data_IF_002429931366
#
_entry.id   IF_002429931366
#
_cell.length_a   1.000
_cell.length_b   1.000
_cell.length_c   1.000
_cell.angle_alpha   90.00
_cell.angle_beta   90.00
_cell.angle_gamma   90.00
#
_symmetry.space_group_name_H-M   'P 1'
#
loop_
_entity.id
_entity.type
_entity.pdbx_description
1 polymer ?
#
# COMPACT_ATOMS: atom_id res chain seq x y z
N UNK A 1 -55.30 2.92 -21.25
CA UNK A 1 -54.48 1.55 -20.11
C UNK A 1 -53.85 2.66 -18.82
N UNK A 2 -53.77 2.50 -17.39
CA UNK A 2 -53.35 3.20 -16.94
C UNK A 2 -52.24 3.52 -16.19
N UNK A 3 -51.10 2.75 -17.39
CA UNK A 3 -49.71 2.41 -17.32
C UNK A 3 -49.03 3.26 -18.41
N UNK A 4 -50.12 3.54 -19.24
CA UNK A 4 -50.04 4.36 -20.55
C UNK A 4 -48.35 3.65 -21.56
N UNK A 5 -48.35 2.36 -21.26
CA UNK A 5 -47.55 1.13 -21.77
C UNK A 5 -48.27 0.43 -22.61
N UNK A 6 -47.65 -0.32 -23.69
CA UNK A 6 -48.15 -1.36 -24.39
C UNK A 6 -48.02 -2.80 -23.58
N UNK A 7 -49.33 -2.97 -23.53
CA UNK A 7 -49.18 -4.26 -22.85
C UNK A 7 -50.06 -5.76 -23.81
N UNK A 8 -49.53 -6.76 -23.09
CA UNK A 8 -50.22 -8.18 -23.70
C UNK A 8 -51.10 -8.30 -22.65
N UNK A 9 -51.87 -10.04 -23.07
CA UNK A 9 -52.53 -10.42 -22.25
C UNK A 9 -52.31 -12.01 -22.15
N UNK A 10 -51.84 -12.54 -21.59
CA UNK A 10 -51.35 -13.98 -21.14
C UNK A 10 -52.55 -15.02 -20.17
N UNK A 11 -52.95 -14.42 -19.48
CA UNK A 11 -53.84 -14.90 -18.20
C UNK A 11 -53.69 -13.56 -17.30
N UNK A 12 -52.79 -12.64 -17.12
CA UNK A 12 -52.95 -11.79 -16.31
C UNK A 12 -52.04 -10.55 -17.41
N UNK A 13 -52.43 -9.01 -17.44
CA UNK A 13 -52.20 -8.18 -17.77
C UNK A 13 -50.51 -7.50 -17.89
N UNK A 14 -49.45 -7.67 -18.84
CA UNK A 14 -47.76 -7.73 -18.59
C UNK A 14 -47.59 -6.99 -19.77
N UNK A 15 -46.84 -5.97 -19.21
CA UNK A 15 -46.31 -4.94 -20.27
C UNK A 15 -45.23 -5.84 -21.18
N UNK A 16 -45.74 -5.35 -22.82
CA UNK A 16 -45.24 -6.00 -23.40
C UNK A 16 -44.30 -5.07 -23.29
N UNK A 17 -42.76 -5.74 -22.96
CA UNK A 17 -41.21 -4.63 -22.52
C UNK A 17 -40.65 -5.50 -22.56
N UNK A 18 -39.08 -5.21 -22.79
CA UNK A 18 -37.95 -5.84 -23.32
C UNK A 18 -37.19 -5.25 -24.50
N UNK A 19 -35.53 -5.45 -24.16
CA UNK A 19 -34.60 -4.77 -25.44
C UNK A 19 -34.26 -6.72 -25.68
N UNK A 20 -34.45 -7.33 -27.00
CA UNK A 20 -34.28 -7.97 -27.38
C UNK A 20 -33.54 -8.09 -28.44
N UNK A 21 -32.67 -8.62 -28.94
CA UNK A 21 -32.02 -8.90 -30.32
C UNK A 21 -32.91 -9.83 -31.68
N UNK A 22 -32.54 -10.22 -32.63
CA UNK A 22 -33.19 -10.49 -33.17
C UNK A 22 -33.58 -12.39 -32.89
N UNK A 23 -32.90 -12.62 -32.58
CA UNK A 23 -32.64 -14.23 -32.18
C UNK A 23 -33.27 -14.51 -30.50
N UNK A 24 -33.18 -13.00 -29.75
CA UNK A 24 -33.72 -13.00 -28.51
C UNK A 24 -32.62 -14.03 -27.56
N UNK A 25 -31.34 -14.18 -27.83
CA UNK A 25 -30.41 -14.74 -26.98
C UNK A 25 -29.73 -13.68 -25.80
N UNK A 26 -29.58 -12.16 -26.73
CA UNK A 26 -29.36 -10.59 -26.45
C UNK A 26 -30.33 -10.22 -25.46
N UNK A 27 -30.36 -9.94 -24.53
CA UNK A 27 -31.60 -9.50 -24.20
C UNK A 27 -31.48 -8.51 -22.50
N UNK A 28 -32.23 -7.54 -21.90
CA UNK A 28 -32.00 -6.98 -20.44
C UNK A 28 -33.77 -7.82 -20.00
N UNK A 29 -33.16 -7.99 -18.67
CA UNK A 29 -35.05 -8.45 -17.53
C UNK A 29 -34.77 -7.44 -16.82
N UNK A 30 -35.72 -7.08 -15.99
CA UNK A 30 -35.77 -6.58 -14.69
C UNK A 30 -36.15 -7.39 -13.69
N UNK A 31 -36.40 -8.78 -13.71
CA UNK A 31 -36.56 -9.97 -13.13
C UNK A 31 -36.36 -11.51 -13.85
N UNK A 32 -35.51 -12.16 -13.17
CA UNK A 32 -34.92 -13.39 -13.50
C UNK A 32 -36.67 -14.27 -13.17
N UNK A 33 -37.69 -14.33 -12.62
CA UNK A 33 -38.73 -15.09 -12.67
C UNK A 33 -39.83 -13.88 -12.94
N UNK A 34 -40.81 -13.89 -13.81
CA UNK A 34 -42.16 -12.82 -13.49
C UNK A 34 -42.95 -12.93 -12.72
N UNK A 35 -43.05 -11.39 -12.28
CA UNK A 35 -43.93 -11.32 -10.18
C UNK A 35 -43.34 -11.94 -9.28
N UNK A 36 -41.96 -12.18 -9.69
CA UNK A 36 -41.27 -12.30 -8.19
C UNK A 36 -40.63 -11.55 -7.57
N UNK A 37 -40.87 -10.45 -8.44
CA UNK A 37 -39.68 -8.93 -7.75
C UNK A 37 -38.53 -8.72 -7.25
N UNK A 38 -37.87 -9.46 -7.93
CA UNK A 38 -36.46 -9.55 -7.46
C UNK A 38 -35.46 -8.39 -7.36
N UNK A 39 -36.13 -7.17 -7.90
CA UNK A 39 -35.28 -6.14 -8.29
C UNK A 39 -33.63 -5.86 -8.75
N UNK A 40 -33.63 -6.68 -9.53
CA UNK A 40 -32.29 -7.17 -9.91
C UNK A 40 -32.50 -7.02 -11.69
N UNK A 41 -32.10 -5.83 -11.93
CA UNK A 41 -31.55 -5.65 -13.95
C UNK A 41 -30.72 -6.37 -14.30
N UNK A 42 -31.11 -7.70 -15.16
CA UNK A 42 -29.35 -8.56 -15.75
C UNK A 42 -29.81 -7.82 -16.65
N UNK A 43 -28.41 -7.99 -17.55
CA UNK A 43 -28.12 -7.84 -18.72
C UNK A 43 -27.53 -9.23 -19.62
N UNK A 44 -28.14 -9.98 -20.50
CA UNK A 44 -27.40 -11.09 -21.21
C UNK A 44 -27.13 -10.86 -22.43
N UNK A 45 -26.06 -11.46 -22.88
CA UNK A 45 -25.42 -11.28 -24.65
C UNK A 45 -25.05 -13.00 -24.66
N UNK A 46 -25.67 -13.27 -26.04
CA UNK A 46 -25.52 -14.73 -26.39
C UNK A 46 -26.05 -15.90 -25.10
N UNK A 47 -27.12 -15.60 -24.53
CA UNK A 47 -27.34 -16.45 -23.68
C UNK A 47 -27.29 -16.40 -22.16
N UNK A 48 -26.07 -15.41 -22.04
CA UNK A 48 -25.37 -15.25 -20.18
C UNK A 48 -25.69 -14.00 -19.86
N UNK A 49 -25.73 -14.06 -18.54
CA UNK A 49 -25.62 -12.96 -18.14
C UNK A 49 -24.00 -12.36 -17.88
N UNK A 50 -23.97 -11.22 -18.39
CA UNK A 50 -22.85 -10.43 -18.22
C UNK A 50 -22.24 -8.82 -17.72
N UNK A 51 -24.06 -8.91 -17.29
CA UNK A 51 -23.76 -7.96 -15.99
C UNK A 51 -25.09 -7.99 -15.02
N UNK A 52 -25.01 -7.56 -13.65
CA UNK A 52 -26.15 -7.38 -13.31
C UNK A 52 -26.35 -5.77 -12.44
N UNK A 53 -27.34 -5.14 -12.29
CA UNK A 53 -27.55 -4.21 -11.37
C UNK A 53 -28.15 -4.32 -10.27
N UNK A 54 -27.89 -3.98 -8.81
CA UNK A 54 -28.99 -4.11 -7.56
C UNK A 54 -29.08 -2.96 -6.99
N UNK A 55 -29.95 -2.55 -5.79
CA UNK A 55 -29.78 -1.81 -5.16
C UNK A 55 -28.77 -1.31 -4.81
N UNK A 56 -27.46 -1.47 -4.84
CA UNK A 56 -26.34 -1.10 -4.11
C UNK A 56 -25.08 -1.53 -4.89
N UNK A 57 -25.69 -2.17 -6.33
CA UNK A 57 -24.00 -2.58 -7.07
C UNK A 57 -24.56 -2.95 -8.35
N UNK A 58 -23.27 -2.95 -9.21
CA UNK A 58 -23.37 -2.98 -10.57
C UNK A 58 -21.91 -4.07 -10.11
N UNK A 59 -22.34 -5.29 -11.11
CA UNK A 59 -21.74 -6.80 -11.12
C UNK A 59 -21.07 -7.05 -12.80
N UNK A 60 -20.38 -6.73 -12.75
CA UNK A 60 -19.40 -7.19 -14.40
C UNK A 60 -18.17 -7.87 -13.81
N UNK A 61 -18.10 -9.04 -14.87
CA UNK A 61 -16.61 -9.33 -14.49
C UNK A 61 -15.37 -8.71 -15.15
N UNK A 62 -15.63 -7.63 -16.11
CA UNK A 62 -14.19 -6.56 -16.46
C UNK A 62 -15.37 -5.65 -16.84
N UNK A 63 -14.88 -4.67 -16.72
CA UNK A 63 -15.09 -3.15 -16.42
C UNK A 63 -13.95 -2.80 -17.18
N UNK A 64 -14.58 -2.01 -18.54
CA UNK A 64 -13.75 -0.94 -19.23
C UNK A 64 -14.66 -0.19 -19.49
N UNK A 65 -14.09 1.16 -18.82
CA UNK A 65 -15.09 2.62 -18.68
C UNK A 65 -13.67 3.40 -19.27
N UNK A 66 -14.12 4.19 -20.52
CA UNK A 66 -12.65 4.94 -21.03
C UNK A 66 -12.00 3.90 -21.44
N UNK A 67 -10.86 4.95 -20.99
CA UNK A 67 -9.07 3.93 -21.49
C UNK A 67 -9.11 2.57 -20.17
N UNK A 68 -9.43 2.86 -18.89
CA UNK A 68 -9.46 2.43 -17.76
C UNK A 68 -10.39 1.07 -17.64
N UNK A 69 -9.40 -0.31 -17.51
CA UNK A 69 -10.08 -1.72 -17.34
C UNK A 69 -9.58 -2.09 -16.08
N UNK A 70 -10.64 -2.45 -15.24
CA UNK A 70 -10.33 -3.50 -14.02
C UNK A 70 -10.75 -4.67 -14.54
N UNK A 71 -9.63 -5.15 -14.65
CA UNK A 71 -9.62 -7.41 -14.75
C UNK A 71 -9.29 -7.57 -13.80
N UNK A 72 -9.92 -8.79 -12.92
CA UNK A 72 -10.09 -9.06 -11.94
C UNK A 72 -9.38 -7.82 -10.67
N UNK A 73 -8.01 -7.66 -10.31
CA UNK A 73 -7.52 -7.02 -9.73
C UNK A 73 -6.58 -6.06 -9.48
N UNK A 74 -6.47 -5.52 -11.41
CA UNK A 74 -5.55 -5.23 -11.95
C UNK A 74 -6.57 -4.09 -12.53
N UNK A 75 -6.17 -2.36 -11.58
CA UNK A 75 -6.68 -1.77 -11.96
C UNK A 75 -5.30 -1.23 -13.50
N UNK A 76 -5.63 -1.14 -14.41
CA UNK A 76 -4.29 -0.86 -15.78
C UNK A 76 -5.17 0.34 -16.64
N UNK A 77 -4.55 0.91 -17.79
CA UNK A 77 -5.06 1.12 -18.77
C UNK A 77 -5.11 0.07 -19.82
N UNK A 78 -5.83 0.27 -21.28
CA UNK A 78 -6.15 -0.63 -22.19
C UNK A 78 -5.39 0.15 -23.26
N UNK A 79 -5.78 1.30 -23.72
CA UNK A 79 -5.21 2.17 -24.93
C UNK A 79 -4.00 2.09 -24.46
N UNK A 80 -3.07 2.06 -25.72
CA UNK A 80 -1.47 2.10 -25.38
C UNK A 80 -0.79 3.21 -25.00
N UNK A 81 0.18 3.40 -23.80
CA UNK A 81 0.77 4.59 -23.80
C UNK A 81 0.18 5.69 -22.82
N UNK A 82 -1.07 4.81 -22.24
CA UNK A 82 -1.67 5.88 -20.94
C UNK A 82 -1.55 5.43 -19.47
N UNK A 83 -1.46 5.95 -18.41
CA UNK A 83 -1.33 6.02 -17.19
C UNK A 83 -2.96 5.72 -16.26
N UNK A 84 -2.43 5.26 -15.07
CA UNK A 84 -3.22 5.05 -13.96
C UNK A 84 -3.14 5.84 -13.19
N UNK A 85 -4.85 6.96 -13.07
CA UNK A 85 -4.40 8.46 -12.39
C UNK A 85 -5.45 7.98 -10.80
N UNK A 86 -5.10 7.65 -9.88
CA UNK A 86 -5.15 7.96 -8.25
C UNK A 86 -5.14 8.96 -7.78
N UNK A 87 -6.13 9.49 -7.55
CA UNK A 87 -6.50 11.68 -6.79
C UNK A 87 -7.39 11.96 -5.94
N UNK A 88 -7.17 12.29 -4.96
CA UNK A 88 -8.29 12.27 -3.75
C UNK A 88 -8.77 13.44 -3.43
N UNK A 89 -9.40 14.25 -3.00
CA UNK A 89 -10.51 15.76 -2.81
C UNK A 89 -10.43 15.94 -1.69
N UNK A 90 -10.47 17.46 -1.22
CA UNK A 90 -10.09 18.31 -0.10
C UNK A 90 -9.19 17.60 0.27
N UNK A 91 -8.88 17.95 1.73
CA UNK A 91 -7.88 17.73 2.85
C UNK A 91 -7.67 15.78 2.75
N UNK A 92 -8.47 14.90 2.06
CA UNK A 92 -8.26 13.59 1.68
C UNK A 92 -6.80 13.38 1.24
N UNK A 93 -6.14 12.16 2.11
CA UNK A 93 -5.16 11.92 0.72
C UNK A 93 -5.29 10.58 -0.19
N UNK A 94 -4.80 10.51 -1.04
CA UNK A 94 -4.66 9.09 -1.98
C UNK A 94 -3.69 8.31 -0.87
N UNK A 95 -4.79 7.24 -0.24
CA UNK A 95 -4.22 6.48 0.37
C UNK A 95 -3.43 5.06 -0.45
N UNK A 96 -2.21 5.62 -0.70
CA UNK A 96 -1.34 4.80 -1.00
C UNK A 96 -0.15 4.83 -0.46
N UNK A 97 -0.65 5.22 0.76
CA UNK A 97 0.36 5.17 1.93
C UNK A 97 1.46 5.90 1.16
N UNK A 98 2.43 6.20 1.75
CA UNK A 98 3.73 7.48 1.72
C UNK A 98 4.90 6.91 0.83
N UNK A 99 4.86 6.07 0.23
CA UNK A 99 5.33 4.60 -0.29
C UNK A 99 5.64 4.58 -2.04
N UNK A 100 6.89 4.35 -2.24
CA UNK A 100 6.73 3.54 -3.86
C UNK A 100 7.24 2.01 -3.02
N UNK A 101 6.75 1.38 -4.07
CA UNK A 101 7.06 -0.07 -3.87
C UNK A 101 7.20 -0.52 -5.42
N UNK A 102 8.35 -0.50 -5.73
CA UNK A 102 9.29 -1.10 -7.13
C UNK A 102 10.63 -2.18 -6.79
N UNK A 103 10.79 -3.15 -7.87
CA UNK A 103 11.80 -3.55 -7.90
C UNK A 103 12.38 -3.66 -6.20
N UNK A 104 11.65 -4.28 -5.30
CA UNK A 104 11.99 -4.72 -3.45
C UNK A 104 12.79 -3.39 -3.04
N UNK A 105 12.54 -2.06 -3.73
CA UNK A 105 12.69 -0.54 -2.46
C UNK A 105 11.20 -0.41 -2.26
N UNK A 106 11.64 -0.14 -1.11
CA UNK A 106 10.28 0.97 -0.45
C UNK A 106 11.28 2.64 -0.68
N UNK A 107 11.07 3.21 -1.63
CA UNK A 107 11.65 4.40 -1.70
C UNK A 107 10.78 5.66 -1.24
N UNK A 108 11.21 6.15 -0.19
CA UNK A 108 10.37 7.35 0.24
C UNK A 108 10.89 8.29 -0.79
N UNK A 109 10.33 8.96 -1.51
CA UNK A 109 10.49 9.57 -2.86
C UNK A 109 10.51 11.29 -2.67
N UNK A 110 11.23 11.45 -1.07
CA UNK A 110 11.11 12.98 -0.42
C UNK A 110 12.85 12.88 0.05
N UNK A 111 13.69 13.62 -0.73
CA UNK A 111 15.01 14.20 -0.69
C UNK A 111 14.81 14.85 0.82
N UNK A 112 16.10 14.41 1.77
CA UNK A 112 16.15 14.70 2.94
C UNK A 112 15.08 14.79 3.85
N UNK A 113 13.50 14.52 3.40
CA UNK A 113 12.95 14.34 4.26
C UNK A 113 13.32 13.00 4.92
N UNK A 114 12.91 12.70 6.72
CA UNK A 114 13.05 11.11 6.96
C UNK A 114 11.49 10.43 6.01
N UNK A 115 12.02 9.13 5.77
CA UNK A 115 11.02 8.30 6.05
C UNK A 115 10.46 8.00 7.37
N UNK A 116 9.83 8.69 7.55
CA UNK A 116 9.20 8.45 8.76
C UNK A 116 8.10 7.50 9.03
N UNK A 117 8.60 6.45 10.03
CA UNK A 117 7.88 4.86 10.47
C UNK A 117 7.03 5.63 11.79
N UNK A 118 5.68 6.48 11.36
CA UNK A 118 5.61 6.72 12.86
C UNK A 118 4.28 6.09 13.36
N UNK A 119 4.45 6.02 14.80
CA UNK A 119 3.62 5.02 15.66
C UNK A 119 2.85 6.10 16.72
N UNK A 120 1.37 5.99 16.53
CA UNK A 120 0.39 6.49 18.16
C UNK A 120 0.83 5.78 19.16
N UNK A 121 0.93 6.63 20.20
CA UNK A 121 0.82 6.71 21.83
C UNK A 121 2.81 5.95 22.20
N UNK A 122 2.42 4.44 22.30
CA UNK A 122 4.07 3.80 23.07
C UNK A 122 4.21 2.77 21.95
N UNK A 123 3.76 2.88 20.64
CA UNK A 123 4.78 2.26 19.54
C UNK A 123 5.87 1.91 19.18
N UNK A 124 6.61 1.25 18.20
CA UNK A 124 8.09 1.49 17.67
C UNK A 124 8.57 0.58 16.59
N UNK A 125 9.07 0.84 16.10
CA UNK A 125 9.91 0.18 14.67
C UNK A 125 10.67 -0.66 14.69
N UNK A 126 10.15 -1.95 14.41
CA UNK A 126 11.21 -3.01 14.59
C UNK A 126 12.11 -3.80 13.26
N UNK A 127 12.73 -4.23 13.06
CA UNK A 127 13.93 -4.75 12.53
C UNK A 127 14.70 -6.44 12.62
N UNK A 128 13.47 -7.06 12.40
CA UNK A 128 14.08 -8.42 12.40
C UNK A 128 14.71 -9.11 11.39
N UNK A 129 15.58 -10.60 12.09
CA UNK A 129 16.17 -11.73 11.26
C UNK A 129 17.67 -11.94 12.19
N UNK A 130 18.28 -12.62 11.59
CA UNK A 130 19.73 -13.11 12.46
C UNK A 130 21.09 -12.77 11.54
N UNK A 131 20.76 -12.32 10.52
CA UNK A 131 21.60 -11.11 9.75
C UNK A 131 21.37 -9.78 10.33
N UNK A 132 21.79 -8.68 9.61
CA UNK A 132 21.91 -7.46 10.41
C UNK A 132 21.62 -6.18 9.36
N UNK A 133 20.66 -5.20 10.37
CA UNK A 133 20.64 -4.28 9.14
C UNK A 133 21.59 -3.22 8.86
N UNK A 134 21.78 -3.17 7.67
CA UNK A 134 23.14 -2.18 7.13
C UNK A 134 22.35 -0.93 7.39
N UNK A 135 22.94 -0.33 8.38
CA UNK A 135 23.27 1.08 8.77
C UNK A 135 23.78 1.82 7.51
N UNK A 136 23.47 3.01 7.17
CA UNK A 136 24.35 4.21 6.29
C UNK A 136 25.93 4.06 7.24
N UNK A 137 26.92 4.09 6.06
CA UNK A 137 28.09 3.30 5.91
C UNK A 137 29.12 5.39 5.50
N UNK A 138 29.89 5.46 6.40
CA UNK A 138 30.73 7.05 5.73
C UNK A 138 32.13 6.86 6.77
N UNK A 139 32.89 7.92 6.06
CA UNK A 139 34.01 8.82 6.83
C UNK A 139 33.77 10.07 7.71
N UNK A 140 34.17 10.21 9.03
CA UNK A 140 33.79 11.42 9.74
C UNK A 140 33.51 12.98 9.22
N UNK A 141 34.14 13.13 7.54
CA UNK A 141 34.21 13.94 6.80
C UNK A 141 32.33 14.01 6.56
N UNK A 142 31.77 13.28 5.92
CA UNK A 142 30.33 13.04 5.48
C UNK A 142 29.32 12.77 6.04
N UNK A 143 29.60 13.19 7.48
CA UNK A 143 28.31 13.24 8.48
C UNK A 143 27.47 13.82 8.11
N UNK A 144 26.38 13.23 8.37
CA UNK A 144 24.90 14.36 7.89
C UNK A 144 25.14 15.52 8.44
N UNK A 145 24.89 16.72 7.91
CA UNK A 145 25.87 18.36 7.90
C UNK A 145 24.82 19.10 9.42
N UNK A 146 23.31 18.01 9.47
CA UNK A 146 22.15 18.54 10.63
C UNK A 146 21.97 17.28 11.24
N UNK A 147 22.48 16.52 11.91
CA UNK A 147 22.05 15.25 12.35
C UNK A 147 20.74 15.37 13.78
N UNK A 148 20.34 14.59 13.61
CA UNK A 148 18.92 14.82 14.60
C UNK A 148 19.44 13.62 15.67
N UNK A 149 18.60 14.03 16.82
CA UNK A 149 19.13 13.25 18.09
C UNK A 149 18.99 11.74 17.86
N UNK A 150 19.39 10.90 18.13
CA UNK A 150 19.63 9.34 17.80
C UNK A 150 20.01 9.15 16.59
N UNK A 151 20.34 9.92 15.76
CA UNK A 151 20.92 9.79 14.20
C UNK A 151 22.02 8.43 14.38
N UNK A 152 22.24 7.35 14.09
CA UNK A 152 23.16 6.33 13.88
C UNK A 152 23.50 6.41 12.74
N UNK A 153 24.76 5.20 12.55
CA UNK A 153 25.84 5.18 11.44
C UNK A 153 27.06 4.79 11.24
N UNK A 154 27.30 4.02 10.49
CA UNK A 154 29.13 2.94 10.52
C UNK A 154 29.82 4.58 10.31
N UNK A 155 31.14 4.54 10.97
CA UNK A 155 32.07 5.53 10.47
C UNK A 155 33.61 4.88 10.13
N UNK A 156 33.57 5.02 8.87
CA UNK A 156 34.87 4.09 8.47
C UNK A 156 36.24 4.77 8.76
N UNK A 157 36.35 5.96 9.05
CA UNK A 157 37.32 6.96 9.41
C UNK A 157 37.94 6.27 11.14
N UNK A 158 36.93 6.33 12.12
CA UNK A 158 36.83 5.96 13.29
C UNK A 158 36.71 4.45 13.44
N UNK A 159 36.13 3.81 12.37
CA UNK A 159 36.11 2.18 12.54
C UNK A 159 35.36 1.80 14.00
N UNK A 160 33.71 2.71 13.77
CA UNK A 160 33.00 2.42 15.09
C UNK A 160 31.30 2.74 14.45
N UNK A 161 30.71 2.02 15.44
CA UNK A 161 29.63 2.86 15.11
C UNK A 161 28.86 3.67 15.57
N UNK A 162 28.68 5.16 15.66
CA UNK A 162 28.45 6.22 15.93
C UNK A 162 26.78 6.91 16.10
N UNK A 163 26.66 7.15 17.49
CA UNK A 163 24.97 8.24 17.33
C UNK A 163 25.22 9.47 17.72
N UNK A 164 24.54 10.72 16.92
CA UNK A 164 24.50 11.76 17.49
C UNK A 164 23.45 12.30 19.03
N UNK A 165 23.99 12.27 19.77
CA UNK A 165 23.43 12.78 21.16
C UNK A 165 22.60 14.16 21.42
N UNK A 166 22.31 14.94 19.94
CA UNK A 166 22.42 16.70 19.82
C UNK A 166 23.38 17.44 19.94
N UNK A 167 24.83 17.21 20.32
CA UNK A 167 25.60 17.99 20.40
C UNK A 167 26.73 17.42 19.53
N UNK A 168 27.13 16.38 19.37
CA UNK A 168 28.16 15.65 18.72
C UNK A 168 27.94 14.28 18.63
N UNK A 169 29.15 13.77 17.83
CA UNK A 169 29.08 11.97 17.71
C UNK A 169 29.84 11.39 18.63
N UNK A 170 29.16 10.33 19.04
CA UNK A 170 29.64 9.40 20.32
C UNK A 170 29.94 8.22 19.85
N UNK A 171 30.84 7.34 20.79
CA UNK A 171 30.68 5.89 20.66
C UNK A 171 29.62 5.31 20.75
N UNK A 172 28.73 4.08 20.49
CA UNK A 172 27.90 3.71 21.11
C UNK A 172 28.20 2.87 22.45
N UNK A 173 29.43 2.65 22.25
CA UNK A 173 30.39 2.01 23.34
C UNK A 173 30.39 2.45 24.56
N UNK A 174 30.23 3.95 24.85
CA UNK A 174 30.64 5.07 25.84
C UNK A 174 32.19 5.66 25.23
N UNK A 175 33.04 6.98 26.65
CA UNK A 175 33.98 7.42 26.44
C UNK A 175 34.61 6.73 26.49
N UNK A 176 34.86 5.35 27.38
CA UNK A 176 35.62 4.18 27.16
C UNK A 176 35.56 3.24 26.03
N UNK A 177 35.93 3.22 24.93
CA UNK A 177 35.95 1.84 24.05
C UNK A 177 35.55 0.71 24.87
N UNK A 178 34.61 -0.19 23.75
CA UNK A 178 34.66 -1.52 24.38
C UNK A 178 35.84 -2.26 25.19
N UNK A 179 35.64 -2.34 25.89
CA UNK A 179 36.54 -3.08 26.96
C UNK A 179 36.54 -4.72 26.57
N UNK A 180 36.95 -4.95 25.68
CA UNK A 180 37.67 -6.78 25.62
C UNK A 180 37.76 -7.35 26.94
N UNK A 181 37.30 -8.77 27.16
CA UNK A 181 37.71 -9.53 28.25
C UNK A 181 39.20 -9.46 28.41
N UNK A 182 40.21 -9.45 26.97
CA UNK A 182 41.19 -9.19 27.18
C UNK A 182 42.01 -8.34 27.88
N UNK A 183 41.67 -6.76 27.65
CA UNK A 183 41.57 -5.40 28.55
C UNK A 183 40.79 -5.83 29.74
N UNK A 184 39.78 -5.88 30.15
CA UNK A 184 39.38 -6.27 31.64
C UNK A 184 40.75 -7.29 32.60
N UNK A 185 40.91 -8.50 32.21
CA UNK A 185 41.76 -9.19 32.58
C UNK A 185 43.42 -8.18 32.63
N UNK A 186 43.65 -7.91 31.37
CA UNK A 186 44.79 -7.03 32.16
C UNK A 186 44.78 -5.86 33.19
N UNK A 187 43.55 -5.12 33.37
CA UNK A 187 43.41 -3.99 33.88
C UNK A 187 43.33 -5.05 35.54
N UNK A 188 42.82 -5.89 35.35
CA UNK A 188 42.62 -6.80 36.68
C UNK A 188 43.79 -6.89 37.39
N UNK A 189 44.45 -7.89 36.59
CA UNK A 189 46.13 -8.29 36.63
C UNK A 189 46.97 -7.06 37.05
N UNK A 190 46.56 -6.03 36.56
CA UNK A 190 47.69 -4.77 37.13
C UNK A 190 47.29 -4.34 38.14
N UNK A 191 45.34 -4.27 38.55
CA UNK A 191 45.38 -3.73 39.82
C UNK A 191 46.14 -4.43 41.33
N UNK A 192 45.76 -6.21 40.85
CA UNK A 192 46.28 -7.02 41.64
C UNK A 192 47.98 -7.05 42.32
N UNK A 193 48.29 -6.66 40.99
CA UNK A 193 50.24 -6.55 41.06
C UNK A 193 50.24 -5.16 42.14
N UNK A 194 49.52 -4.29 41.78
CA UNK A 194 49.74 -2.43 42.21
C UNK A 194 49.85 -2.73 43.46
N UNK A 195 49.14 -3.79 44.20
CA UNK A 195 48.17 -3.80 45.64
C UNK A 195 48.44 -4.79 46.39
N UNK A 196 49.60 -5.37 45.48
CA UNK A 196 50.50 -6.37 46.48
C UNK A 196 51.66 -6.37 46.54
#
# INVERSE_FOLDING_TARGET
TTTSRFEGYDGNWIVLTGVFDLDADTYITAELTPGANDNIIRFYSAGNEIASITQTEFNVSKLLVDDIQIDGNTISTTTANTDLNLLPNGTGGVNIDNINISGSEINNTVSGAATRFTSTGTGYVEIVGVDGVVLPVGTSAERHPSPVLGMTRWNTTDGRLEIFNAVTWESVAGTSGSVSTTDAENIALQVVLSLG
#
